data_IF_141248726917
#
_entry.id   IF_141248726917
#
_cell.length_a   1.000
_cell.length_b   1.000
_cell.length_c   1.000
_cell.angle_alpha   90.00
_cell.angle_beta   90.00
_cell.angle_gamma   90.00
#
_symmetry.space_group_name_H-M   'P 1'
#
loop_
_entity.id
_entity.type
_entity.pdbx_description
1 polymer ?
#
# COMPACT_ATOMS: atom_id res chain seq x y z
N UNK A 1 -1.40 21.14 1.63
CA UNK A 1 -2.77 22.22 1.36
C UNK A 1 -2.84 23.59 0.37
N UNK A 2 -3.00 23.21 -0.76
CA UNK A 2 -2.86 24.27 -1.45
C UNK A 2 -4.17 25.58 -1.12
N UNK A 3 -3.32 26.61 -1.14
CA UNK A 3 -4.60 27.63 -0.93
C UNK A 3 -4.64 28.83 -1.99
N UNK A 4 -5.26 29.64 -2.45
CA UNK A 4 -5.75 30.75 -3.53
C UNK A 4 -5.75 32.12 -2.82
N UNK A 5 -4.80 32.78 -2.91
CA UNK A 5 -5.23 34.32 -2.75
C UNK A 5 -6.13 34.92 -2.99
N UNK A 6 -7.29 35.71 -2.89
CA UNK A 6 -8.07 36.28 -3.14
C UNK A 6 -8.80 37.74 -2.58
N UNK A 7 -8.19 38.85 -3.36
CA UNK A 7 -8.34 40.25 -2.61
C UNK A 7 -9.65 40.40 -3.16
N UNK A 8 -10.62 41.27 -2.37
CA UNK A 8 -11.72 41.32 -2.78
C UNK A 8 -11.94 43.03 -2.47
N UNK A 9 -12.44 43.76 -2.92
CA UNK A 9 -12.78 45.28 -3.00
C UNK A 9 -14.18 45.72 -2.87
N UNK A 10 -15.05 46.71 -2.47
CA UNK A 10 -16.04 46.76 -1.78
C UNK A 10 -17.03 46.99 -3.17
N UNK A 11 -17.67 46.22 -3.85
CA UNK A 11 -18.86 46.23 -4.90
C UNK A 11 -18.51 45.27 -5.88
N UNK A 12 -17.41 44.43 -5.68
CA UNK A 12 -16.78 43.30 -6.53
C UNK A 12 -17.21 41.71 -5.87
N UNK A 13 -18.10 41.43 -6.75
CA UNK A 13 -18.22 39.84 -6.58
C UNK A 13 -16.68 38.98 -7.57
N UNK A 14 -16.08 37.77 -6.75
CA UNK A 14 -15.09 37.08 -7.21
C UNK A 14 -15.46 35.92 -7.26
N UNK A 15 -15.57 35.13 -8.72
CA UNK A 15 -15.96 34.32 -8.74
C UNK A 15 -14.59 33.44 -9.39
N UNK A 16 -13.58 33.62 -8.92
CA UNK A 16 -12.49 33.14 -9.59
C UNK A 16 -11.83 31.95 -8.77
N UNK A 17 -12.07 31.50 -7.48
CA UNK A 17 -11.88 30.46 -6.60
C UNK A 17 -12.26 29.37 -7.23
N UNK A 18 -12.37 28.72 -7.95
CA UNK A 18 -12.20 27.37 -8.52
C UNK A 18 -11.33 26.66 -7.59
N UNK A 19 -11.83 25.42 -7.09
CA UNK A 19 -10.89 24.54 -6.46
C UNK A 19 -11.35 23.12 -7.08
N UNK A 20 -10.61 22.35 -7.96
CA UNK A 20 -10.66 21.03 -8.10
C UNK A 20 -9.90 19.86 -7.40
N UNK A 21 -11.41 19.23 -7.22
CA UNK A 21 -11.03 18.16 -6.01
C UNK A 21 -10.54 16.85 -7.03
N UNK A 22 -9.28 16.64 -7.68
CA UNK A 22 -9.15 15.14 -7.51
C UNK A 22 -9.44 13.98 -6.54
N UNK A 23 -10.54 13.22 -6.49
CA UNK A 23 -10.76 12.07 -5.81
C UNK A 23 -10.48 11.23 -6.61
N UNK A 24 -8.71 10.52 -5.99
CA UNK A 24 -8.19 9.19 -6.65
C UNK A 24 -9.06 7.91 -7.15
N UNK A 25 -8.87 8.24 -8.75
CA UNK A 25 -10.28 7.41 -9.75
C UNK A 25 -9.82 5.87 -9.81
N UNK A 26 -8.45 5.20 -8.80
CA UNK A 26 -8.72 3.46 -8.79
C UNK A 26 -7.85 3.36 -7.51
N UNK A 27 -8.30 2.73 -6.75
CA UNK A 27 -7.75 1.97 -5.42
C UNK A 27 -7.49 0.61 -5.83
N UNK A 28 -6.68 0.32 -5.52
CA UNK A 28 -6.16 -0.98 -5.67
C UNK A 28 -6.31 -1.97 -4.32
N UNK A 29 -6.21 -3.09 -4.32
CA UNK A 29 -5.77 -3.88 -3.46
C UNK A 29 -4.70 -5.25 -3.27
N UNK A 30 -3.48 -5.25 -2.30
CA UNK A 30 -2.52 -6.59 -2.49
C UNK A 30 -2.86 -7.60 -1.48
N UNK A 31 -3.43 -8.63 -1.94
CA UNK A 31 -3.51 -9.59 -0.47
C UNK A 31 -2.88 -11.23 -0.90
N UNK A 32 -2.46 -11.78 -0.08
CA UNK A 32 -2.30 -13.27 -0.66
C UNK A 32 -2.23 -14.30 1.06
N UNK A 33 -1.89 -15.28 1.05
CA UNK A 33 -1.48 -16.32 1.97
C UNK A 33 -0.54 -16.14 2.12
N UNK A 34 0.43 -16.71 3.31
CA UNK A 34 2.02 -17.01 4.00
C UNK A 34 1.17 -18.14 4.24
N UNK A 35 1.95 -19.63 3.59
CA UNK A 35 2.11 -20.70 3.99
C UNK A 35 3.20 -21.53 4.19
N UNK A 36 3.13 -22.57 5.02
CA UNK A 36 4.67 -23.58 5.12
C UNK A 36 4.77 -24.69 4.36
N UNK A 37 5.31 -23.82 3.32
CA UNK A 37 5.84 -24.81 1.91
C UNK A 37 6.31 -26.23 2.23
N UNK A 38 6.40 -27.15 2.53
CA UNK A 38 6.73 -28.34 3.21
C UNK A 38 7.79 -28.97 2.13
N UNK A 39 7.12 -28.99 0.97
CA UNK A 39 8.05 -29.78 -0.23
C UNK A 39 8.83 -29.12 -0.91
N UNK A 40 9.09 -27.37 -0.85
CA UNK A 40 10.04 -27.00 -1.14
C UNK A 40 9.85 -26.49 -2.69
N UNK A 41 8.77 -26.16 -2.94
CA UNK A 41 8.20 -26.17 -4.83
C UNK A 41 7.81 -24.79 -4.61
N UNK A 42 7.43 -23.80 -3.65
CA UNK A 42 7.16 -22.38 -4.36
C UNK A 42 5.69 -22.63 -4.68
N UNK A 43 4.67 -23.53 -4.75
CA UNK A 43 3.34 -23.80 -4.99
C UNK A 43 2.80 -23.58 -3.63
N UNK A 44 1.24 -23.36 -3.59
CA UNK A 44 0.47 -23.85 -2.32
C UNK A 44 0.25 -25.10 -2.79
N UNK A 45 -0.01 -25.73 -1.80
CA UNK A 45 -0.59 -27.21 -1.97
C UNK A 45 -2.13 -27.62 -0.94
N UNK A 46 -2.49 -28.76 -1.14
CA UNK A 46 -3.98 -29.20 -0.09
C UNK A 46 -2.46 -29.71 1.13
N UNK A 47 -3.10 -29.02 2.20
CA UNK A 47 -2.48 -29.83 3.39
C UNK A 47 -1.17 -28.67 3.62
N UNK A 48 -0.77 -27.78 3.03
CA UNK A 48 0.19 -26.61 3.69
C UNK A 48 -0.75 -25.25 4.21
N UNK A 49 0.09 -25.41 5.57
CA UNK A 49 -1.16 -24.78 6.59
C UNK A 49 -0.70 -23.19 6.53
N UNK A 50 -1.18 -22.29 6.44
CA UNK A 50 -0.75 -20.47 6.20
C UNK A 50 0.02 -20.54 7.69
N UNK A 51 0.88 -19.57 7.99
CA UNK A 51 1.86 -19.23 8.47
C UNK A 51 1.28 -17.88 9.30
N UNK A 52 0.63 -18.28 10.48
CA UNK A 52 -0.10 -16.91 11.57
C UNK A 52 0.90 -16.22 11.56
N UNK A 53 0.99 -14.69 12.23
CA UNK A 53 1.40 -13.95 12.56
C UNK A 53 2.87 -13.23 11.97
N UNK A 54 2.78 -13.49 10.60
CA UNK A 54 3.93 -13.38 9.38
C UNK A 54 3.65 -11.65 9.36
N UNK A 55 4.78 -10.94 9.60
CA UNK A 55 4.70 -9.29 9.16
C UNK A 55 5.01 -9.49 8.25
N UNK A 56 3.81 -8.92 6.91
CA UNK A 56 4.32 -7.86 5.71
C UNK A 56 4.11 -7.02 5.65
N UNK A 57 5.22 -6.73 4.81
CA UNK A 57 5.55 -4.88 4.38
C UNK A 57 5.62 -4.78 3.28
N UNK A 58 4.73 -3.93 2.81
CA UNK A 58 4.33 -3.26 1.67
C UNK A 58 5.25 -1.77 1.23
N UNK A 59 5.95 -1.59 0.69
CA UNK A 59 6.56 -0.77 0.09
C UNK A 59 6.12 0.02 -1.26
N UNK A 60 5.53 1.11 -1.30
CA UNK A 60 5.28 1.90 -2.49
C UNK A 60 5.75 3.18 -2.89
N UNK A 61 6.52 2.69 -4.17
CA UNK A 61 7.51 4.09 -4.67
C UNK A 61 6.92 4.79 -5.51
N UNK A 62 5.96 5.87 -5.35
CA UNK A 62 5.57 6.72 -6.36
C UNK A 62 6.66 7.80 -6.93
N UNK A 63 6.20 7.87 -8.16
CA UNK A 63 7.02 9.22 -9.54
C UNK A 63 7.61 10.06 -9.09
N UNK A 64 7.11 10.52 -7.75
CA UNK A 64 7.37 11.68 -7.42
C UNK A 64 8.91 11.55 -6.23
N UNK A 65 9.19 10.57 -6.21
CA UNK A 65 10.52 9.45 -5.37
C UNK A 65 9.81 9.67 -3.75
N UNK A 66 8.63 9.81 -3.56
CA UNK A 66 7.55 9.79 -2.36
C UNK A 66 8.12 7.94 -2.00
N UNK A 67 7.96 7.47 -0.71
CA UNK A 67 7.98 6.24 -0.63
C UNK A 67 7.56 6.02 0.65
N UNK A 68 6.14 5.12 0.52
CA UNK A 68 5.21 5.09 1.87
C UNK A 68 5.43 3.59 2.36
N UNK A 69 5.69 3.00 3.37
CA UNK A 69 5.67 1.69 4.42
C UNK A 69 4.24 1.58 5.07
N UNK A 70 3.86 0.33 4.42
CA UNK A 70 2.42 -0.35 5.11
C UNK A 70 3.00 -1.56 5.40
N UNK A 71 2.35 -1.69 7.18
CA UNK A 71 2.69 -3.36 7.58
C UNK A 71 1.29 -3.71 8.24
N UNK A 72 1.55 -5.18 7.79
CA UNK A 72 -0.08 -5.88 8.50
C UNK A 72 0.55 -7.09 8.98
N UNK A 73 -0.14 -7.82 9.72
CA UNK A 73 0.16 -9.43 10.24
C UNK A 73 -0.74 -10.15 9.50
N UNK A 74 -0.43 -11.37 9.04
CA UNK A 74 -1.04 -12.44 8.62
C UNK A 74 -2.41 -13.17 9.58
N UNK A 75 -3.38 -13.79 9.43
CA UNK A 75 -4.22 -14.05 10.17
C UNK A 75 -3.80 -15.44 10.90
N UNK A 76 -5.20 -15.95 11.48
CA UNK A 76 -5.11 -17.83 11.87
C UNK A 76 -4.78 -18.65 10.55
N UNK A 77 -5.16 -17.95 9.20
CA UNK A 77 -5.12 -18.93 7.92
C UNK A 77 -4.12 -18.29 7.05
N UNK A 78 -2.71 -17.71 7.77
CA UNK A 78 -1.99 -17.17 7.05
C UNK A 78 -2.01 -15.92 6.28
N UNK A 79 -3.37 -15.37 6.02
CA UNK A 79 -3.73 -14.50 4.95
C UNK A 79 -3.49 -13.26 5.53
N UNK A 80 -2.80 -12.59 4.65
CA UNK A 80 -3.04 -10.82 4.46
C UNK A 80 -3.53 -10.15 3.18
N UNK A 81 -4.11 -8.77 3.82
CA UNK A 81 -4.75 -7.72 2.68
C UNK A 81 -4.04 -6.29 2.76
N UNK A 82 -4.07 -5.39 2.51
CA UNK A 82 -3.64 -4.09 2.04
C UNK A 82 -4.69 -3.77 1.10
N UNK A 83 -5.53 -2.87 1.41
CA UNK A 83 -6.68 -2.46 0.53
C UNK A 83 -6.64 -0.69 0.47
N UNK A 84 -7.44 0.19 -0.60
CA UNK A 84 -6.89 1.19 -0.53
C UNK A 84 -5.83 1.55 -1.16
N UNK A 85 -5.01 0.96 -1.67
CA UNK A 85 -3.95 1.15 -2.08
C UNK A 85 -4.27 2.93 -3.48
N UNK A 86 -3.70 3.54 -3.30
CA UNK A 86 -3.81 4.56 -4.30
C UNK A 86 -2.51 4.29 -5.32
N UNK A 87 -3.34 3.81 -6.41
CA UNK A 87 -2.59 3.91 -7.85
C UNK A 87 -2.30 4.70 -8.75
N UNK A 88 -1.94 5.90 -8.24
CA UNK A 88 -1.87 7.15 -8.53
C UNK A 88 -2.07 8.28 -7.72
N UNK A 89 -0.67 9.15 -7.90
CA UNK A 89 -0.84 10.57 -6.93
C UNK A 89 -0.85 11.58 -7.63
N UNK A 90 -1.00 11.73 -8.74
CA UNK A 90 -1.10 13.47 -9.30
C UNK A 90 -1.50 13.03 -10.98
N UNK A 91 -2.64 14.08 -11.09
CA UNK A 91 -3.19 14.18 -12.40
C UNK A 91 -2.50 14.48 -13.80
N UNK A 92 -2.51 13.27 -14.62
CA UNK A 92 -2.03 13.38 -15.92
C UNK A 92 -1.02 12.71 -15.84
N UNK A 93 -0.37 12.16 -15.34
CA UNK A 93 1.32 11.55 -15.36
C UNK A 93 1.09 9.56 -15.97
N UNK A 94 1.36 9.29 -16.79
CA UNK A 94 1.20 8.03 -17.53
C UNK A 94 1.95 6.71 -16.49
N UNK A 95 2.14 7.47 -15.16
CA UNK A 95 3.22 6.51 -14.49
C UNK A 95 2.73 6.16 -13.05
N UNK A 96 2.99 4.45 -13.13
CA UNK A 96 2.05 4.08 -11.66
C UNK A 96 3.38 3.82 -10.91
N UNK A 97 3.09 3.93 -9.50
CA UNK A 97 3.87 3.41 -8.27
C UNK A 97 4.15 2.17 -8.61
N UNK A 98 5.29 1.93 -7.73
CA UNK A 98 5.87 0.58 -7.67
C UNK A 98 5.58 0.40 -6.87
N UNK A 99 5.28 -1.15 -6.40
CA UNK A 99 5.34 -1.78 -5.56
C UNK A 99 6.22 -3.25 -4.75
N UNK A 100 6.36 -2.79 -3.86
CA UNK A 100 7.37 -4.17 -2.54
C UNK A 100 7.10 -4.76 -1.91
N UNK A 101 7.05 -6.17 -2.14
CA UNK A 101 5.77 -6.79 -0.87
C UNK A 101 7.87 -7.53 -0.13
N UNK A 102 7.65 -7.40 1.14
CA UNK A 102 8.24 -8.55 2.20
C UNK A 102 7.98 -9.27 3.42
N UNK A 103 8.28 -10.07 3.25
CA UNK A 103 7.60 -10.49 4.61
C UNK A 103 8.79 -11.32 5.01
N UNK A 104 8.37 -11.36 6.82
CA UNK A 104 9.33 -11.52 8.03
C UNK A 104 8.53 -12.47 8.97
N UNK A 105 8.73 -13.65 8.89
CA UNK A 105 8.02 -14.89 9.15
C UNK A 105 7.50 -14.71 11.28
N UNK A 106 6.41 -15.23 11.74
CA UNK A 106 6.51 -14.99 13.10
C UNK A 106 7.81 -14.89 13.58
N UNK A 107 8.68 -14.21 14.61
CA UNK A 107 9.49 -14.43 15.77
C UNK A 107 9.49 -16.31 16.54
N UNK A 108 10.18 -16.84 15.52
CA UNK A 108 10.43 -18.14 16.40
C UNK A 108 11.71 -18.19 16.62
N UNK A 109 12.13 -16.98 17.17
CA UNK A 109 13.45 -16.86 17.68
C UNK A 109 14.81 -16.97 16.57
N UNK A 110 15.64 -16.26 16.07
CA UNK A 110 16.76 -16.06 15.55
C UNK A 110 17.38 -16.92 16.51
N UNK A 111 17.05 -18.14 16.84
CA UNK A 111 17.80 -19.24 17.51
C UNK A 111 19.38 -19.33 16.58
N UNK A 112 20.39 -18.39 16.61
CA UNK A 112 21.73 -18.31 16.50
C UNK A 112 22.04 -19.40 15.44
N UNK A 113 22.44 -19.05 14.54
CA UNK A 113 23.60 -19.34 13.53
C UNK A 113 24.91 -20.03 14.27
N UNK A 114 24.55 -20.93 14.75
CA UNK A 114 25.76 -22.20 15.06
C UNK A 114 26.72 -22.92 13.90
#
# INVERSE_FOLDING_TARGET
>A
KQGYKVEIAGGIENDTGDFGFFGPTSTGSIGDKVWHDVNGDGIQDDGEEGVAGSKVTLTITYTNDVTITVVTMTDSNGNYRFDNLLLDESYGGSESPTFEITVEPPGWGSRGRC
#
